data_IF_906882788569
#
_entry.id   IF_906882788569
#
_cell.length_a   1.000
_cell.length_b   1.000
_cell.length_c   1.000
_cell.angle_alpha   90.00
_cell.angle_beta   90.00
_cell.angle_gamma   90.00
#
_symmetry.space_group_name_H-M   'P 1'
#
loop_
_entity.id
_entity.type
_entity.pdbx_description
1 polymer ?
#
# COMPACT_ATOMS: atom_id res chain seq x y z
N UNK A 1 6.86 6.05 -27.84
CA UNK A 1 6.53 4.63 -27.18
C UNK A 1 6.59 4.75 -25.79
N UNK A 2 5.68 4.66 -24.93
CA UNK A 2 5.40 4.14 -23.52
C UNK A 2 4.57 3.00 -23.08
N UNK A 3 5.09 1.74 -23.36
CA UNK A 3 4.08 0.42 -23.30
C UNK A 3 4.84 0.26 -21.90
N UNK A 4 3.86 1.08 -20.49
CA UNK A 4 4.74 0.33 -18.97
C UNK A 4 3.58 -0.50 -18.86
N UNK A 5 3.07 -1.77 -19.11
CA UNK A 5 2.92 -3.10 -18.60
C UNK A 5 4.01 -4.07 -18.01
N UNK A 6 4.29 -4.19 -16.63
CA UNK A 6 3.81 -5.13 -16.30
C UNK A 6 4.16 -4.63 -15.14
N UNK A 7 2.74 -5.61 -14.04
CA UNK A 7 3.26 -5.51 -12.54
C UNK A 7 2.58 -7.11 -12.08
N UNK A 8 3.49 -8.49 -12.31
CA UNK A 8 3.22 -9.53 -11.64
C UNK A 8 3.70 -9.68 -10.42
N UNK A 9 2.93 -9.06 -8.97
CA UNK A 9 3.41 -10.19 -8.35
C UNK A 9 2.97 -11.41 -8.48
N UNK A 10 3.58 -12.50 -8.42
CA UNK A 10 2.61 -14.07 -8.11
C UNK A 10 2.86 -14.35 -7.23
N UNK A 11 1.92 -14.34 -6.30
CA UNK A 11 1.54 -15.39 -5.29
C UNK A 11 0.30 -16.37 -5.71
N UNK A 12 1.04 -17.47 -6.59
CA UNK A 12 0.36 -18.68 -7.28
C UNK A 12 -0.20 -18.42 -8.24
N UNK A 13 -0.42 -19.40 -8.93
CA UNK A 13 -0.58 -19.31 -10.97
C UNK A 13 -1.33 -18.70 -11.18
N UNK A 14 -2.40 -18.03 -9.96
CA UNK A 14 -4.03 -17.31 -11.23
C UNK A 14 -3.66 -16.30 -10.59
N UNK A 15 -3.77 -14.86 -11.91
CA UNK A 15 -3.69 -13.67 -12.11
C UNK A 15 -4.55 -12.62 -11.22
N UNK A 16 -4.47 -12.37 -9.99
CA UNK A 16 -5.10 -11.65 -9.13
C UNK A 16 -4.71 -10.24 -9.38
N UNK A 17 -6.03 -9.42 -9.14
CA UNK A 17 -6.04 -7.70 -9.24
C UNK A 17 -5.28 -7.49 -8.19
N UNK A 18 -4.14 -6.35 -8.48
CA UNK A 18 -3.41 -5.55 -7.32
C UNK A 18 -3.92 -3.82 -7.61
N UNK A 19 -5.10 -3.83 -7.99
CA UNK A 19 -5.90 -2.57 -8.23
C UNK A 19 -7.23 -3.26 -8.13
N UNK A 20 -8.14 -2.68 -7.60
CA UNK A 20 -9.52 -3.24 -7.53
C UNK A 20 -10.02 -1.53 -7.76
N UNK A 21 -9.80 -0.22 -8.15
CA UNK A 21 -10.05 0.73 -7.83
C UNK A 21 -11.22 1.34 -7.11
N UNK A 22 -11.83 2.00 -7.29
CA UNK A 22 -12.74 2.27 -6.13
C UNK A 22 -14.04 1.24 -6.09
N UNK A 23 -14.05 0.11 -6.32
CA UNK A 23 -15.32 -1.02 -6.66
C UNK A 23 -15.34 -1.69 -5.48
N UNK A 24 -13.70 -1.76 -3.95
CA UNK A 24 -14.01 -1.97 -2.72
C UNK A 24 -12.68 -1.03 -2.14
N UNK A 25 -13.25 -0.44 -0.98
CA UNK A 25 -12.83 -0.02 0.15
C UNK A 25 -11.89 -0.73 0.48
N UNK A 26 -12.38 -2.09 0.90
CA UNK A 26 -11.48 -2.70 1.92
C UNK A 26 -10.47 -3.63 1.00
N UNK A 27 -9.14 -3.70 1.49
CA UNK A 27 -7.76 -4.37 0.89
C UNK A 27 -8.17 -5.90 0.77
N UNK A 28 -8.17 -6.27 -0.50
CA UNK A 28 -8.19 -7.48 -0.95
C UNK A 28 -6.94 -9.15 -0.04
N UNK A 29 -7.15 -10.17 -0.27
CA UNK A 29 -6.21 -10.82 0.19
C UNK A 29 -4.80 -10.75 -0.93
N UNK A 30 -5.29 -10.97 -1.97
CA UNK A 30 -4.00 -10.81 -2.78
C UNK A 30 -3.19 -9.09 -3.24
N UNK A 31 -3.87 -8.31 -2.94
CA UNK A 31 -3.82 -6.76 -2.27
C UNK A 31 -2.53 -6.86 -1.33
N UNK A 32 -3.42 -7.30 0.01
CA UNK A 32 -2.69 -7.26 1.35
C UNK A 32 -1.34 -8.45 1.37
N UNK A 33 -1.05 -9.58 0.55
CA UNK A 33 0.02 -10.17 0.29
C UNK A 33 1.23 -9.52 -0.52
N UNK A 34 0.63 -8.69 -1.70
CA UNK A 34 1.25 -7.75 -2.33
C UNK A 34 1.93 -6.75 -1.47
N UNK A 35 1.33 -6.05 -0.52
CA UNK A 35 1.88 -5.43 0.58
C UNK A 35 2.64 -5.56 1.45
N UNK A 36 2.46 -7.29 1.55
CA UNK A 36 3.62 -7.48 2.87
C UNK A 36 4.68 -8.11 2.04
N UNK A 37 4.84 -8.15 0.63
CA UNK A 37 6.08 -8.78 0.31
C UNK A 37 7.06 -7.02 -0.12
N UNK A 38 5.98 -6.39 -0.57
CA UNK A 38 6.69 -5.09 -1.10
C UNK A 38 7.41 -4.49 0.20
N UNK A 39 6.68 -4.37 1.42
CA UNK A 39 6.39 -2.82 2.39
C UNK A 39 7.63 -3.73 3.28
N UNK A 40 7.53 -4.89 3.61
CA UNK A 40 8.24 -5.98 4.71
C UNK A 40 7.93 -5.79 5.83
N UNK A 41 7.28 -4.69 6.16
CA UNK A 41 6.81 -4.28 7.59
C UNK A 41 5.89 -2.85 7.59
N UNK A 42 6.05 -1.97 8.46
CA UNK A 42 5.73 -0.80 8.48
C UNK A 42 6.58 0.03 7.30
N UNK A 43 5.90 0.54 6.69
CA UNK A 43 6.66 1.60 5.77
C UNK A 43 7.31 2.75 6.03
N UNK A 44 7.11 3.04 7.01
CA UNK A 44 7.33 4.67 7.65
C UNK A 44 9.02 4.78 8.40
N UNK A 45 9.34 5.89 7.66
CA UNK A 45 11.31 5.23 7.73
C UNK A 45 11.77 4.99 9.17
N UNK A 46 12.49 4.32 9.77
CA UNK A 46 13.08 3.89 10.73
C UNK A 46 12.17 3.19 11.93
N UNK A 47 10.93 2.31 11.16
CA UNK A 47 10.11 1.55 11.87
C UNK A 47 10.12 -0.12 11.07
N UNK A 48 10.45 -0.75 12.50
CA UNK A 48 10.66 -2.12 12.31
C UNK A 48 9.89 -3.30 12.44
N UNK A 49 8.55 -2.53 12.72
CA UNK A 49 6.93 -3.24 12.83
C UNK A 49 7.05 -4.19 12.02
N UNK A 50 6.72 -5.73 12.17
CA UNK A 50 6.66 -6.33 11.37
C UNK A 50 5.18 -6.53 10.58
N UNK A 51 4.84 -6.83 8.77
CA UNK A 51 3.79 -6.67 8.80
C UNK A 51 2.75 -7.38 9.02
N UNK A 52 2.23 -8.58 10.24
CA UNK A 52 1.29 -8.72 10.95
C UNK A 52 1.06 -7.89 11.78
N UNK A 53 1.95 -6.55 12.33
CA UNK A 53 1.52 -5.64 13.31
C UNK A 53 1.05 -4.09 12.42
N UNK A 54 0.59 -4.31 11.64
CA UNK A 54 0.40 -3.12 9.99
C UNK A 54 -0.76 -3.57 9.40
N UNK A 55 -1.10 -2.31 9.31
CA UNK A 55 -2.78 -2.08 8.39
C UNK A 55 -2.12 -1.58 7.49
N UNK A 56 -3.21 -1.42 6.11
CA UNK A 56 -2.82 -0.90 4.81
C UNK A 56 -3.23 0.46 5.14
N UNK A 57 -2.78 1.15 4.42
CA UNK A 57 -3.46 2.69 4.57
C UNK A 57 -3.13 3.06 3.37
N UNK A 58 -4.46 4.09 3.12
CA UNK A 58 -4.29 4.80 1.55
C UNK A 58 -3.65 6.07 1.75
N UNK A 59 -2.50 6.28 0.89
CA UNK A 59 -2.01 7.51 1.29
C UNK A 59 -2.77 8.52 0.40
N UNK A 60 -3.38 8.40 -0.67
CA UNK A 60 -4.61 9.43 -0.64
C UNK A 60 -5.86 8.45 0.12
N UNK A 61 -6.31 9.25 0.90
CA UNK A 61 -7.60 8.44 1.45
C UNK A 61 -8.54 8.31 0.58
N UNK A 62 -9.29 7.38 0.87
CA UNK A 62 -10.80 6.62 0.16
C UNK A 62 -11.70 7.42 0.10
N UNK A 63 -11.75 9.01 1.48
CA UNK A 63 -12.94 9.71 1.11
C UNK A 63 -12.78 10.71 0.23
N UNK A 64 -11.63 10.71 -0.26
CA UNK A 64 -11.08 11.88 -1.06
C UNK A 64 -10.58 11.45 -2.62
N UNK A 65 -11.43 10.52 -2.87
CA UNK A 65 -10.84 9.62 -3.97
C UNK A 65 -10.11 8.46 -4.35
N UNK A 66 -9.57 8.75 -3.31
CA UNK A 66 -8.00 7.73 -3.11
C UNK A 66 -8.69 5.85 -3.57
N UNK A 67 -7.76 5.04 -4.38
CA UNK A 67 -8.15 3.54 -5.03
C UNK A 67 -7.44 2.78 -3.90
N UNK A 68 -8.18 1.83 -3.87
CA UNK A 68 -7.64 0.54 -3.50
C UNK A 68 -6.61 -0.37 -4.45
N UNK A 69 -5.68 0.00 -4.48
CA UNK A 69 -4.48 -0.53 -5.39
C UNK A 69 -3.00 -0.28 -4.72
N UNK A 70 -2.10 -1.14 -4.96
CA UNK A 70 -0.55 -1.68 -4.57
C UNK A 70 -0.34 -0.01 -4.76
N UNK A 71 -0.03 1.08 -5.77
CA UNK A 71 0.21 2.03 -5.72
C UNK A 71 -0.60 3.29 -5.25
N UNK A 72 -1.42 3.23 -4.34
CA UNK A 72 -2.18 4.39 -3.60
C UNK A 72 -2.38 3.63 -1.91
N UNK A 73 -1.39 1.98 -1.76
CA UNK A 73 -1.46 1.53 -0.38
C UNK A 73 -0.37 1.52 0.31
N UNK A 74 -0.11 1.64 1.73
CA UNK A 74 1.30 1.48 2.33
C UNK A 74 0.86 0.51 3.69
N UNK A 75 1.75 -0.05 4.10
CA UNK A 75 2.00 -0.62 5.45
C UNK A 75 2.36 0.42 6.41
N UNK A 76 1.03 0.51 7.58
CA UNK A 76 1.59 1.15 8.82
C UNK A 76 1.24 0.22 9.91
N UNK A 77 1.98 0.21 10.95
CA UNK A 77 1.72 -0.19 12.36
C UNK A 77 1.04 0.82 12.88
N UNK A 78 0.02 0.48 14.13
CA UNK A 78 -1.05 1.45 14.71
C UNK A 78 -0.20 3.14 15.08
N UNK A 79 0.73 2.85 15.30
CA UNK A 79 1.15 4.38 15.99
C UNK A 79 1.83 4.52 14.35
N UNK A 80 2.52 4.49 13.66
CA UNK A 80 2.79 5.13 12.42
C UNK A 80 1.17 5.68 11.43
N UNK A 81 0.59 4.40 11.50
CA UNK A 81 -0.62 4.95 11.10
C UNK A 81 -1.39 6.32 11.70
N UNK A 82 -1.95 6.31 13.17
CA UNK A 82 -2.08 7.59 13.14
C UNK A 82 -1.21 8.79 13.42
N UNK A 83 0.04 8.21 13.31
CA UNK A 83 1.20 9.82 13.45
C UNK A 83 0.58 10.17 11.77
N UNK A 84 1.15 9.73 10.82
CA UNK A 84 0.58 10.29 9.13
C UNK A 84 -0.65 11.24 9.29
N UNK A 85 -1.70 9.95 9.82
CA UNK A 85 -2.97 10.48 10.07
C UNK A 85 -2.97 12.47 10.48
N UNK A 86 -2.83 11.81 11.78
CA UNK A 86 -2.71 12.97 12.49
C UNK A 86 -1.70 14.41 11.96
N UNK A 87 -1.11 14.14 10.73
CA UNK A 87 -0.07 15.06 10.04
C UNK A 87 -0.47 15.39 8.86
N UNK A 88 -1.35 15.00 8.51
CA UNK A 88 -1.76 14.86 7.16
C UNK A 88 -0.40 14.10 5.65
N UNK A 89 0.13 13.54 6.39
CA UNK A 89 1.66 12.82 5.85
C UNK A 89 1.20 12.68 4.55
N UNK A 90 1.96 12.57 3.46
CA UNK A 90 1.50 12.19 2.35
C UNK A 90 3.15 11.06 2.03
N UNK A 91 2.79 10.25 0.93
CA UNK A 91 4.01 9.34 0.21
C UNK A 91 3.78 9.44 -1.50
N UNK A 92 5.05 8.85 -1.70
CA UNK A 92 5.10 8.56 -3.69
C UNK A 92 5.29 7.02 -3.38
N UNK A 93 3.95 6.84 -3.79
CA UNK A 93 4.32 4.65 -3.79
C UNK A 93 4.23 4.62 -5.16
N UNK A 94 5.34 3.42 -5.33
CA UNK A 94 5.35 2.63 -6.48
C UNK A 94 5.17 1.33 -6.26
N UNK A 95 5.25 0.51 -7.77
CA UNK A 95 5.03 -0.95 -7.21
C UNK A 95 6.57 -1.78 -6.31
N UNK A 96 7.37 -1.15 -5.73
CA UNK A 96 8.35 -1.46 -5.60
C UNK A 96 8.87 -1.02 -4.31
N UNK A 97 8.36 0.41 -4.21
CA UNK A 97 9.20 1.40 -2.62
C UNK A 97 8.16 2.03 -1.85
N UNK A 98 7.59 2.59 -1.20
CA UNK A 98 7.01 3.59 -0.69
C UNK A 98 8.11 4.45 0.22
N UNK A 99 7.88 5.81 -0.35
CA UNK A 99 8.75 7.05 0.44
C UNK A 99 7.87 7.91 1.26
N UNK A 100 7.71 8.28 2.06
CA UNK A 100 7.39 9.19 3.39
C UNK A 100 7.64 10.92 2.62
N UNK A 101 6.94 11.73 2.53
CA UNK A 101 7.81 12.77 2.73
C UNK A 101 7.37 13.75 3.95
N UNK A 102 8.83 13.71 4.48
CA UNK A 102 8.93 14.56 6.57
C UNK A 102 9.35 15.46 5.63
#
# INVERSE_FOLDING_TARGET
>A
ACDASIIPMVLGSQRQPLDVGRTKRLVTPALLAALWARDKGCSYPGCGRPPQWTDAHHVRHWIDGGTTSLINLALLCGYHHSWVHQRDLTATVTAHDVTWQT
#
